data_IF_773375566840
#
_entry.id   IF_773375566840
#
_cell.length_a   1.000
_cell.length_b   1.000
_cell.length_c   1.000
_cell.angle_alpha   90.00
_cell.angle_beta   90.00
_cell.angle_gamma   90.00
#
_symmetry.space_group_name_H-M   'P 1'
#
loop_
_entity.id
_entity.type
_entity.pdbx_description
1 polymer ?
#
# COMPACT_ATOMS: atom_id res chain seq x y z
N UNK A 1 -22.74 2.22 2.84
CA UNK A 1 -22.95 0.39 3.72
C UNK A 1 -22.94 1.43 5.01
N UNK A 2 -23.71 0.76 5.41
CA UNK A 2 -23.59 1.01 7.11
C UNK A 2 -23.01 -0.45 7.95
N UNK A 3 -21.82 -0.14 8.79
CA UNK A 3 -21.80 -1.61 9.14
C UNK A 3 -21.36 -1.07 10.80
N UNK A 4 -22.04 -1.94 11.67
CA UNK A 4 -20.95 -1.63 13.04
C UNK A 4 -20.44 -2.86 13.45
N UNK A 5 -19.54 -2.71 13.94
CA UNK A 5 -18.85 -3.51 14.23
C UNK A 5 -18.61 -3.59 15.61
N UNK A 6 -18.41 -5.05 15.98
CA UNK A 6 -17.68 -5.66 17.51
C UNK A 6 -16.42 -4.86 17.69
N UNK A 7 -16.12 -4.94 18.88
CA UNK A 7 -15.02 -4.72 18.99
C UNK A 7 -13.64 -5.98 18.57
N UNK A 8 -14.03 -7.12 19.28
CA UNK A 8 -13.28 -8.29 18.92
C UNK A 8 -13.32 -8.58 17.38
N UNK A 9 -14.07 -7.79 16.27
CA UNK A 9 -13.44 -7.59 14.88
C UNK A 9 -12.55 -7.01 14.73
N UNK A 10 -12.02 -5.89 15.63
CA UNK A 10 -10.85 -5.40 15.12
C UNK A 10 -9.23 -5.66 15.73
N UNK A 11 -8.25 -5.66 15.14
CA UNK A 11 -8.60 -5.07 13.63
C UNK A 11 -9.07 -6.14 12.82
N UNK A 12 -9.69 -5.06 11.30
CA UNK A 12 -9.81 -6.30 10.06
C UNK A 12 -8.50 -5.68 9.32
N UNK A 13 -7.25 -7.06 8.99
CA UNK A 13 -6.24 -7.05 8.22
C UNK A 13 -6.87 -7.39 6.57
N UNK A 14 -6.73 -6.60 5.60
CA UNK A 14 -7.31 -7.44 3.97
C UNK A 14 -6.22 -7.13 3.47
N UNK A 15 -6.14 -8.22 2.61
CA UNK A 15 -5.26 -7.78 1.40
C UNK A 15 -6.17 -8.21 0.01
N UNK A 16 -5.97 -7.28 -1.10
CA UNK A 16 -6.73 -7.46 -2.27
C UNK A 16 -5.99 -7.14 -3.57
N UNK A 17 -5.87 -8.21 -4.38
CA UNK A 17 -5.61 -8.41 -5.93
C UNK A 17 -6.73 -7.83 -6.41
N UNK A 18 -6.40 -6.30 -7.43
CA UNK A 18 -7.11 -6.26 -8.24
C UNK A 18 -6.56 -5.43 -9.87
N UNK A 19 -7.00 -5.16 -10.50
CA UNK A 19 -6.83 -4.11 -11.99
C UNK A 19 -7.36 -3.00 -11.54
N UNK A 20 -6.55 -1.53 -11.49
CA UNK A 20 -6.68 -0.55 -10.75
C UNK A 20 -6.67 0.17 -12.52
N UNK A 21 -8.02 0.99 -12.77
CA UNK A 21 -8.05 1.78 -13.52
C UNK A 21 -8.15 3.72 -13.63
N UNK A 22 -7.27 4.25 -14.34
CA UNK A 22 -6.89 5.29 -14.06
C UNK A 22 -6.48 6.67 -15.22
N UNK A 23 -7.31 7.43 -15.17
CA UNK A 23 -7.52 8.77 -16.06
C UNK A 23 -6.37 9.13 -16.69
N UNK A 24 -5.61 9.46 -15.55
CA UNK A 24 -3.94 9.88 -15.67
C UNK A 24 -4.25 11.83 -16.16
N UNK A 25 -5.35 12.19 -15.99
CA UNK A 25 -5.84 13.41 -16.13
C UNK A 25 -4.83 14.92 -15.70
N UNK A 26 -3.73 15.83 -16.87
CA UNK A 26 -2.95 16.24 -16.33
C UNK A 26 -1.69 15.74 -16.42
N UNK A 27 -1.54 14.56 -16.70
CA UNK A 27 -0.47 14.02 -16.27
C UNK A 27 0.25 14.04 -18.23
N UNK A 28 -0.26 14.66 -18.45
CA UNK A 28 0.28 14.95 -20.35
C UNK A 28 1.46 15.01 -20.93
N UNK A 29 2.55 14.61 -21.39
CA UNK A 29 3.83 14.31 -21.54
C UNK A 29 4.70 13.97 -20.25
N UNK A 30 4.05 13.71 -19.27
CA UNK A 30 5.34 12.78 -18.56
C UNK A 30 4.88 11.62 -18.16
N UNK A 31 6.50 10.99 -18.03
CA UNK A 31 6.29 9.07 -18.10
C UNK A 31 5.56 8.81 -18.95
N UNK A 32 5.38 8.97 -20.18
CA UNK A 32 4.52 8.14 -21.25
C UNK A 32 5.19 7.01 -21.73
N UNK A 33 6.47 7.03 -21.82
CA UNK A 33 6.89 5.91 -22.34
C UNK A 33 7.24 4.42 -21.33
N UNK A 34 7.16 3.19 -21.50
CA UNK A 34 7.42 2.19 -20.72
C UNK A 34 6.03 1.66 -19.74
N UNK A 35 6.19 1.20 -18.92
CA UNK A 35 5.59 1.04 -17.86
C UNK A 35 5.30 1.43 -16.39
N UNK A 36 5.72 2.59 -16.00
CA UNK A 36 5.63 3.33 -14.95
C UNK A 36 4.37 3.73 -14.64
N UNK A 37 4.09 4.66 -15.75
CA UNK A 37 2.51 5.36 -15.85
C UNK A 37 1.80 4.74 -16.84
N UNK A 38 0.74 4.12 -16.42
CA UNK A 38 -0.68 3.84 -17.39
C UNK A 38 -1.76 3.43 -16.92
N UNK A 39 -2.66 3.60 -17.84
CA UNK A 39 -4.08 3.46 -17.57
C UNK A 39 -5.06 2.43 -16.97
N UNK A 40 -4.34 1.26 -17.23
CA UNK A 40 -4.61 0.20 -16.17
C UNK A 40 -3.22 -0.68 -15.46
N UNK A 41 -3.27 -0.75 -14.37
CA UNK A 41 -2.47 -1.61 -13.85
C UNK A 41 -2.96 -2.43 -12.66
N UNK A 42 -2.07 -3.78 -12.31
CA UNK A 42 -2.45 -4.72 -11.54
C UNK A 42 -1.47 -4.39 -10.16
N UNK A 43 -2.38 -3.97 -9.06
CA UNK A 43 -2.02 -3.80 -7.87
C UNK A 43 -2.42 -4.93 -6.64
N UNK A 44 -1.57 -5.26 -5.51
CA UNK A 44 -1.92 -5.87 -4.57
C UNK A 44 -1.51 -4.67 -3.00
N UNK A 45 -2.83 -4.59 -2.27
CA UNK A 45 -2.97 -3.44 -1.86
C UNK A 45 -3.55 -4.37 -0.37
N UNK A 46 -2.67 -3.81 0.39
CA UNK A 46 -2.79 -3.91 2.18
C UNK A 46 -4.00 -2.92 3.01
N UNK A 47 -5.20 -2.92 3.51
CA UNK A 47 -6.28 -2.58 3.84
C UNK A 47 -6.16 -2.52 5.82
N UNK A 48 -6.32 -1.77 6.31
CA UNK A 48 -6.37 -2.24 7.51
C UNK A 48 -7.52 -1.43 8.35
N UNK A 49 -8.49 -1.74 8.96
CA UNK A 49 -9.68 -0.99 9.72
C UNK A 49 -9.67 -1.57 11.41
N UNK A 50 -9.05 -0.25 11.59
CA UNK A 50 -8.99 -0.72 13.29
C UNK A 50 -9.75 0.26 14.23
N UNK A 51 -8.77 -0.12 16.05
CA UNK A 51 -9.55 1.15 16.77
C UNK A 51 -8.62 2.03 16.51
N UNK A 52 -8.94 3.22 17.08
CA UNK A 52 -8.22 4.85 16.47
C UNK A 52 -6.83 4.88 17.71
N UNK A 53 -6.97 4.00 18.64
CA UNK A 53 -5.69 4.24 19.96
C UNK A 53 -4.95 3.03 19.38
N UNK A 54 -4.79 2.23 17.98
CA UNK A 54 -4.02 1.36 17.19
C UNK A 54 -3.54 1.60 15.89
N UNK A 55 -4.10 2.33 15.42
CA UNK A 55 -3.82 3.45 13.82
C UNK A 55 -2.74 3.30 13.81
N UNK A 56 -1.51 4.22 14.84
CA UNK A 56 -0.24 4.25 14.80
C UNK A 56 0.79 3.06 14.47
N UNK A 57 0.60 2.35 15.38
CA UNK A 57 1.00 0.99 15.29
C UNK A 57 0.96 0.08 13.89
N UNK A 58 -0.44 -0.12 13.67
CA UNK A 58 -0.36 -0.76 12.33
C UNK A 58 -0.23 -0.10 11.13
N UNK A 59 -0.27 1.08 11.42
CA UNK A 59 0.72 2.44 10.52
C UNK A 59 2.23 1.83 9.88
N UNK A 60 2.95 2.00 11.15
CA UNK A 60 4.45 1.03 11.37
C UNK A 60 4.44 0.26 10.85
N UNK A 61 2.83 -1.33 10.73
CA UNK A 61 3.26 -2.42 10.72
C UNK A 61 3.21 -2.85 9.15
N UNK A 62 2.63 -1.51 8.56
CA UNK A 62 2.32 -1.74 6.96
C UNK A 62 3.33 -1.21 6.61
N UNK A 63 4.38 -0.27 7.22
CA UNK A 63 5.90 0.62 6.49
C UNK A 63 6.81 -0.71 6.47
N UNK A 64 6.66 -1.03 7.41
CA UNK A 64 7.99 -2.63 7.75
C UNK A 64 7.40 -3.78 7.08
N UNK A 65 6.05 -4.21 6.32
CA UNK A 65 5.68 -4.95 5.26
C UNK A 65 6.55 -4.54 4.18
N UNK A 66 6.46 -3.44 3.88
CA UNK A 66 6.62 -2.36 2.60
C UNK A 66 8.51 -2.69 2.62
N UNK A 67 9.08 -2.49 3.47
CA UNK A 67 10.28 -2.34 3.63
C UNK A 67 10.71 -4.00 3.67
N UNK A 68 10.29 -4.92 4.56
CA UNK A 68 10.57 -6.28 4.23
C UNK A 68 10.60 -6.65 2.98
N UNK A 69 9.18 -6.60 2.09
CA UNK A 69 9.16 -6.91 0.45
C UNK A 69 9.63 -6.45 -0.26
N UNK A 70 10.28 -5.26 -0.15
CA UNK A 70 11.05 -4.45 -1.24
C UNK A 70 12.92 -4.92 -1.30
N UNK A 71 13.26 -5.01 0.22
CA UNK A 71 14.41 -5.46 0.46
C UNK A 71 14.80 -6.72 0.35
N UNK A 72 13.70 -7.60 0.43
CA UNK A 72 13.64 -9.23 -0.28
C UNK A 72 13.82 -9.33 -1.73
N UNK A 73 13.19 -8.42 -2.18
CA UNK A 73 13.61 -7.94 -3.67
C UNK A 73 15.23 -7.82 -4.26
N UNK A 74 15.91 -7.03 -2.94
CA UNK A 74 17.19 -6.43 -3.11
C UNK A 74 16.62 -5.43 -4.11
N UNK A 75 16.03 -4.19 -3.77
CA UNK A 75 15.78 -3.10 -4.25
C UNK A 75 16.41 -1.68 -3.56
N UNK A 76 17.26 -1.47 -4.29
CA UNK A 76 18.17 0.39 -3.58
C UNK A 76 16.79 0.98 -3.66
N UNK A 77 15.97 1.41 -2.13
CA UNK A 77 15.21 2.30 -2.03
C UNK A 77 15.34 3.57 -1.02
N UNK A 78 14.24 4.45 -0.84
CA UNK A 78 14.34 5.20 0.05
C UNK A 78 13.05 5.29 0.81
N UNK A 79 12.44 5.86 2.16
CA UNK A 79 11.52 5.94 2.62
C UNK A 79 11.48 7.31 2.86
N UNK A 80 9.91 7.81 2.25
CA UNK A 80 9.82 9.57 2.63
C UNK A 80 8.62 9.52 3.73
N UNK A 81 8.94 10.60 4.59
CA UNK A 81 7.64 10.81 4.99
C UNK A 81 6.97 12.10 4.89
N UNK A 82 6.02 12.81 4.17
CA UNK A 82 5.40 13.35 3.44
C UNK A 82 4.78 14.61 3.70
N UNK A 83 5.22 15.68 3.53
CA UNK A 83 5.21 16.57 3.59
C UNK A 83 3.51 17.10 3.42
N UNK A 84 2.59 18.08 4.52
CA UNK A 84 1.16 18.11 4.82
C UNK A 84 0.59 18.78 3.14
N UNK A 85 1.46 19.54 2.90
CA UNK A 85 1.31 20.08 1.22
C UNK A 85 1.05 18.52 0.09
N UNK A 86 1.80 17.86 0.07
CA UNK A 86 1.39 16.44 -0.43
C UNK A 86 1.02 15.57 -0.37
N UNK A 87 0.00 15.63 0.70
CA UNK A 87 -1.12 14.53 1.06
C UNK A 87 -2.22 14.45 0.24
N UNK A 88 -2.59 13.55 -0.40
CA UNK A 88 -3.97 13.26 -0.95
C UNK A 88 -5.20 13.58 0.28
N UNK A 89 -6.13 14.18 0.38
CA UNK A 89 -7.48 14.54 0.84
C UNK A 89 -7.78 13.48 2.31
N UNK A 90 -7.95 12.30 1.90
CA UNK A 90 -7.87 11.56 2.62
C UNK A 90 -6.83 11.00 3.85
N UNK A 91 -5.31 11.34 3.62
CA UNK A 91 -4.36 10.82 4.43
C UNK A 91 -4.02 12.24 5.61
N UNK A 92 -4.40 11.83 6.51
CA UNK A 92 -3.56 12.14 8.29
C UNK A 92 -1.49 12.00 8.14
N UNK A 93 -1.38 11.17 7.90
CA UNK A 93 0.01 10.97 7.53
C UNK A 93 0.20 9.66 6.49
N UNK A 94 1.10 9.75 5.79
CA UNK A 94 1.42 9.24 4.55
C UNK A 94 3.13 8.91 4.36
N UNK A 95 3.24 7.86 4.25
CA UNK A 95 5.19 7.49 3.64
C UNK A 95 4.78 7.13 2.01
N UNK A 96 5.65 7.57 1.44
CA UNK A 96 6.24 6.77 0.01
C UNK A 96 7.45 6.00 -0.02
N UNK A 97 7.56 4.82 -0.60
CA UNK A 97 8.86 4.40 -1.02
C UNK A 97 9.03 4.66 -2.16
N UNK A 98 10.39 5.31 -2.42
CA UNK A 98 10.50 5.30 -3.98
C UNK A 98 11.61 4.49 -4.15
N UNK A 99 12.09 3.83 -5.01
CA UNK A 99 13.15 2.88 -5.57
C UNK A 99 13.98 3.67 -6.56
N UNK A 100 15.26 3.41 -6.85
CA UNK A 100 16.00 3.59 -7.70
C UNK A 100 15.66 2.94 -9.24
N UNK A 101 15.43 4.24 -10.02
CA UNK A 101 14.96 4.22 -11.61
C UNK A 101 16.39 4.41 -12.31
N UNK A 102 17.28 2.74 -12.76
CA UNK A 102 17.99 3.64 -13.68
C UNK A 102 17.91 4.28 -15.04
N UNK A 103 16.83 3.94 -15.93
CA UNK A 103 16.15 4.66 -16.90
C UNK A 103 15.65 5.94 -16.52
N UNK A 104 15.25 6.30 -15.25
CA UNK A 104 14.93 7.63 -15.34
C UNK A 104 15.88 8.48 -14.36
N UNK A 105 16.86 8.06 -14.26
CA UNK A 105 18.28 8.69 -13.88
C UNK A 105 17.55 9.52 -12.13
N UNK A 106 16.82 8.95 -11.73
CA UNK A 106 15.74 9.37 -10.00
C UNK A 106 14.93 7.87 -9.73
N UNK A 107 15.07 8.27 -8.36
CA UNK A 107 13.63 7.56 -7.51
C UNK A 107 12.79 7.80 -8.17
N UNK A 108 11.49 6.72 -7.78
CA UNK A 108 10.73 6.84 -8.68
C UNK A 108 9.48 6.30 -7.41
N UNK A 109 8.64 6.65 -7.37
CA UNK A 109 7.68 6.46 -6.09
C UNK A 109 7.13 4.81 -6.80
N UNK A 110 7.17 3.70 -6.18
CA UNK A 110 6.43 2.29 -6.29
C UNK A 110 5.51 1.74 -5.09
N UNK A 111 5.95 2.75 -3.63
CA UNK A 111 4.62 2.55 -2.87
C UNK A 111 4.25 3.68 -1.75
N UNK A 112 3.31 3.16 -1.84
CA UNK A 112 2.74 4.34 -0.17
C UNK A 112 1.74 3.78 0.77
N UNK A 113 2.08 4.03 1.94
CA UNK A 113 1.21 3.81 3.22
C UNK A 113 0.62 4.88 3.51
N UNK A 114 -0.38 4.77 3.97
CA UNK A 114 -1.26 6.05 4.58
C UNK A 114 -1.86 5.47 5.87
N UNK A 115 -2.13 6.36 6.66
CA UNK A 115 -3.33 6.66 7.80
C UNK A 115 -4.28 7.79 7.94
N UNK A 116 -5.49 7.10 7.26
CA UNK A 116 -6.60 7.92 7.42
C UNK A 116 -7.72 8.33 8.56
N UNK A 117 -6.96 7.78 9.46
CA UNK A 117 -7.64 7.95 10.70
C UNK A 117 -9.24 7.68 10.24
N UNK A 118 -10.40 8.70 10.69
CA UNK A 118 -11.62 8.34 10.92
C UNK A 118 -12.30 8.52 9.28
N UNK A 119 -11.13 9.36 8.79
CA UNK A 119 -11.79 10.30 7.65
C UNK A 119 -12.68 9.47 6.28
N UNK A 120 -12.32 8.05 5.79
CA UNK A 120 -13.02 7.58 4.99
C UNK A 120 -14.48 6.68 5.87
N UNK A 121 -14.19 6.55 7.16
CA UNK A 121 -14.81 5.50 7.95
C UNK A 121 -16.19 6.29 7.96
N UNK A 122 -15.94 7.90 8.49
CA UNK A 122 -17.29 8.98 8.32
C UNK A 122 -17.76 9.03 7.26
N UNK A 123 -17.42 8.93 6.23
CA UNK A 123 -18.31 8.78 4.90
C UNK A 123 -18.79 7.74 4.68
N UNK A 124 -18.25 6.71 5.16
CA UNK A 124 -18.65 5.10 4.62
C UNK A 124 -19.55 4.26 5.98
N UNK A 125 -19.89 5.42 7.16
CA UNK A 125 -20.45 4.79 8.34
C UNK A 125 -20.00 3.72 8.69
N UNK A 126 -18.59 3.64 8.53
CA UNK A 126 -17.68 1.98 9.77
C UNK A 126 -17.97 2.97 10.91
N UNK A 127 -18.37 2.15 11.87
CA UNK A 127 -18.25 2.26 13.42
C UNK A 127 -18.14 1.04 14.50
N UNK A 128 -17.54 1.01 15.11
CA UNK A 128 -17.40 -0.39 16.18
C UNK A 128 -17.94 0.38 17.70
N UNK A 129 -18.01 -0.90 18.13
CA UNK A 129 -18.64 -0.86 19.79
C UNK A 129 -17.43 -1.07 20.65
N UNK A 130 -16.78 -0.19 21.62
CA UNK A 130 -15.88 -0.83 22.13
C UNK A 130 -16.04 -1.27 23.16
N UNK A 131 -17.37 -1.72 24.13
CA UNK A 131 -17.62 -2.24 25.04
C UNK A 131 -19.46 -2.50 24.53
N UNK A 132 -19.77 -3.70 24.97
CA UNK A 132 -21.17 -4.30 24.76
C UNK A 132 -22.36 -3.38 26.15
N UNK A 133 -21.48 -3.55 27.23
CA UNK A 133 -22.07 -2.95 28.34
C UNK A 133 -21.63 -2.05 28.69
N UNK A 134 -22.30 -0.67 29.13
CA UNK A 134 -21.60 -0.19 30.17
C UNK A 134 -22.67 0.05 31.17
N UNK A 135 -22.12 0.69 32.27
CA UNK A 135 -23.61 1.06 33.32
C UNK A 135 -23.46 2.72 33.09
N UNK A 136 -24.36 3.35 33.03
CA UNK A 136 -24.99 4.48 32.82
C UNK A 136 -24.95 5.40 34.06
N UNK A 137 -24.90 6.80 33.70
CA UNK A 137 -24.97 7.67 34.99
C UNK A 137 -26.29 7.58 36.01
N UNK A 138 -27.33 7.10 35.73
CA UNK A 138 -28.69 6.47 35.94
C UNK A 138 -28.62 5.27 36.78
N UNK A 139 -27.37 4.62 36.94
CA UNK A 139 -27.26 3.28 37.22
C UNK A 139 -27.85 2.17 36.18
N UNK A 140 -28.00 2.24 34.94
CA UNK A 140 -28.85 1.46 34.56
C UNK A 140 -27.51 0.78 33.10
N UNK A 141 -27.58 -0.90 33.09
CA UNK A 141 -27.53 -1.54 31.78
C UNK A 141 -27.87 -0.63 30.34
N UNK A 142 -26.77 -0.17 30.37
CA UNK A 142 -26.67 0.17 28.26
C UNK A 142 -25.79 0.04 27.64
N UNK A 143 -25.60 0.44 26.28
CA UNK A 143 -24.50 0.14 25.43
C UNK A 143 -23.79 1.37 25.24
N UNK A 144 -22.63 1.01 24.89
CA UNK A 144 -21.71 2.11 24.90
C UNK A 144 -21.81 2.67 23.68
N UNK A 145 -21.22 4.17 23.58
CA UNK A 145 -21.31 4.97 22.06
C UNK A 145 -20.85 4.47 21.17
N UNK A 146 -21.17 4.54 20.13
CA UNK A 146 -20.64 4.17 18.63
C UNK A 146 -19.68 4.60 18.33
N UNK A 147 -18.15 4.54 18.05
CA UNK A 147 -17.04 5.34 17.50
C UNK A 147 -17.09 5.03 16.50
N UNK A 148 -16.39 6.04 15.55
CA UNK A 148 -15.56 5.65 13.67
C UNK A 148 -14.37 5.04 14.25
N UNK A 149 -14.18 3.51 13.17
CA UNK A 149 -13.02 2.80 13.19
C UNK A 149 -12.03 4.26 12.35
N UNK A 150 -10.70 3.68 12.76
CA UNK A 150 -9.72 3.93 11.78
C UNK A 150 -9.48 3.49 10.63
N UNK A 151 -8.79 3.78 9.54
CA UNK A 151 -8.41 2.99 7.93
C UNK A 151 -7.48 3.74 8.12
N UNK A 152 -6.83 2.40 7.33
CA UNK A 152 -5.12 2.49 6.70
C UNK A 152 -5.12 1.86 5.60
N UNK A 153 -4.06 2.44 4.31
CA UNK A 153 -4.18 1.66 3.00
C UNK A 153 -2.87 1.73 2.73
N UNK A 154 -2.31 0.75 2.58
CA UNK A 154 -0.76 0.30 1.82
C UNK A 154 -0.42 -0.80 0.72
N UNK A 155 0.64 -0.48 -0.51
CA UNK A 155 0.81 -0.54 -1.73
C UNK A 155 1.73 -1.57 -1.57
N UNK A 156 1.50 -2.83 -1.15
CA UNK A 156 1.97 -3.98 -1.13
C UNK A 156 2.77 -4.05 -2.53
N UNK A 157 2.03 -4.05 -3.45
CA UNK A 157 3.12 -3.97 -5.07
C UNK A 157 2.06 -3.44 -5.79
N UNK A 158 2.94 -2.52 -6.52
CA UNK A 158 2.37 -2.25 -8.06
C UNK A 158 2.89 -2.78 -9.10
N UNK A 159 2.28 -3.78 -9.30
CA UNK A 159 2.90 -4.85 -10.65
C UNK A 159 3.73 -3.84 -11.66
N UNK A 160 3.52 -3.13 -12.48
CA UNK A 160 3.89 -2.87 -12.98
C UNK A 160 5.29 -1.71 -12.94
N UNK A 161 5.31 -0.83 -11.97
CA UNK A 161 5.85 -0.53 -11.50
C UNK A 161 7.44 -1.46 -10.95
N UNK A 162 7.07 -2.67 -10.41
CA UNK A 162 8.23 -3.69 -9.93
C UNK A 162 8.87 -4.24 -11.14
N UNK A 163 7.52 -4.46 -11.77
CA UNK A 163 8.35 -5.27 -13.27
C UNK A 163 9.68 -3.73 -13.77
N UNK A 164 9.54 -2.55 -14.03
CA UNK A 164 10.39 -1.59 -14.12
C UNK A 164 11.16 -1.62 -13.42
N UNK A 165 11.50 -1.57 -11.76
CA UNK A 165 12.31 -1.92 -10.68
C UNK A 165 13.36 -2.65 -11.09
N UNK A 166 12.20 -4.20 -11.33
CA UNK A 166 13.19 -5.25 -11.26
C UNK A 166 13.79 -5.25 -12.79
N UNK A 167 13.01 -4.92 -13.86
CA UNK A 167 14.44 -5.19 -15.07
C UNK A 167 15.48 -3.95 -14.91
N UNK A 168 15.15 -3.07 -14.38
CA UNK A 168 16.43 -1.83 -14.71
C UNK A 168 17.41 -2.14 -13.43
N UNK A 169 17.13 -2.80 -12.43
CA UNK A 169 18.13 -3.21 -11.07
C UNK A 169 18.66 -4.53 -11.67
N UNK A 170 18.53 -5.25 -12.09
CA UNK A 170 18.92 -6.28 -12.50
C UNK A 170 19.49 -6.86 -14.00
N UNK A 171 19.63 -5.69 -14.59
CA UNK A 171 19.90 -6.25 -16.22
C UNK A 171 21.80 -6.30 -16.20
N UNK A 172 21.85 -7.58 -17.16
CA UNK A 172 23.33 -7.68 -17.51
C UNK A 172 23.65 -7.05 -18.85
N UNK A 173 25.17 -7.00 -18.44
CA UNK A 173 25.86 -6.57 -20.61
C UNK A 173 25.36 -7.13 -21.36
N UNK A 174 25.03 -8.75 -21.00
CA UNK A 174 24.19 -8.91 -22.50
C UNK A 174 22.71 -8.74 -22.93
N UNK A 175 22.33 -7.54 -22.04
CA UNK A 175 20.88 -7.80 -21.69
C UNK A 175 19.95 -8.75 -21.41
N UNK A 176 20.68 -9.68 -20.34
CA UNK A 176 19.48 -10.88 -19.85
C UNK A 176 19.49 -9.59 -18.10
N UNK A 177 17.93 -10.58 -17.84
CA UNK A 177 17.54 -9.60 -16.07
C UNK A 177 17.97 -11.11 -15.23
N UNK A 178 19.01 -10.76 -14.25
CA UNK A 178 18.77 -11.55 -12.83
C UNK A 178 17.55 -11.78 -12.64
N UNK A 179 17.17 -12.96 -12.09
CA UNK A 179 15.75 -13.05 -11.28
C UNK A 179 15.97 -12.91 -9.84
N UNK A 180 15.31 -11.71 -8.73
CA UNK A 180 15.57 -11.68 -7.53
C UNK A 180 15.10 -13.13 -7.18
N UNK A 181 16.02 -13.41 -5.93
CA UNK A 181 16.08 -15.04 -5.44
C UNK A 181 15.09 -15.32 -4.53
N UNK A 182 14.22 -14.41 -4.19
CA UNK A 182 12.60 -14.57 -3.63
C UNK A 182 11.79 -14.98 -4.76
N UNK A 183 11.69 -14.45 -6.23
CA UNK A 183 10.95 -14.80 -7.01
C UNK A 183 11.24 -15.74 -7.61
N UNK A 184 12.26 -16.57 -7.71
CA UNK A 184 12.77 -18.00 -8.87
C UNK A 184 11.93 -19.24 -8.53
N UNK A 185 11.16 -19.26 -6.75
CA UNK A 185 10.53 -20.69 -7.08
C UNK A 185 9.28 -20.02 -7.61
N UNK A 186 8.36 -18.94 -7.79
CA UNK A 186 7.50 -18.83 -8.72
C UNK A 186 7.82 -18.28 -10.20
N UNK A 187 8.93 -18.78 -10.76
CA UNK A 187 9.25 -18.80 -11.92
C UNK A 187 9.92 -20.43 -11.98
N UNK A 188 9.42 -21.06 -11.41
CA UNK A 188 10.18 -22.88 -12.07
C UNK A 188 11.41 -23.00 -11.53
N UNK A 189 12.49 -22.13 -10.85
CA UNK A 189 13.72 -22.49 -10.37
C UNK A 189 14.10 -21.48 -11.32
N UNK A 190 13.88 -20.98 -12.46
CA UNK A 190 14.27 -19.62 -13.39
C UNK A 190 15.29 -18.67 -12.57
N UNK A 191 16.44 -18.92 -13.26
CA UNK A 191 17.60 -17.48 -12.40
C UNK A 191 18.05 -16.13 -13.46
N UNK A 192 17.19 -16.34 -14.72
CA UNK A 192 17.98 -15.77 -15.91
C UNK A 192 16.31 -15.50 -16.73
N UNK A 193 16.07 -14.45 -17.31
CA UNK A 193 15.24 -14.00 -18.17
C UNK A 193 15.99 -13.56 -19.15
N UNK A 194 16.12 -14.05 -20.25
CA UNK A 194 17.27 -13.91 -21.79
C UNK A 194 16.54 -13.29 -22.69
N UNK A 195 16.65 -12.27 -23.24
CA UNK A 195 16.26 -11.70 -24.84
C UNK A 195 16.72 -12.49 -25.46
N UNK A 196 14.86 -12.37 -26.08
CA UNK A 196 14.05 -13.51 -27.40
C UNK A 196 15.39 -13.23 -28.54
N UNK A 197 16.30 -14.57 -28.82
CA UNK A 197 16.76 -14.57 -30.28
C UNK A 197 15.96 -13.86 -31.42
N UNK A 198 16.69 -13.10 -31.94
CA UNK A 198 15.73 -12.56 -33.08
C UNK A 198 15.82 -13.28 -34.21
#
# INVERSE_FOLDING_TARGET
>A
MDQILSEKQLPLKLVAFSHCFRTEAGAAGSATRGLYRVHQFSKLEMFVICKPEDSERFHEELISIEEELFSSLGLHFKILDMPTEDLGAPAYRKYDFEAWMPGLDRYGEISSASNCTDYQSRRLSIRYRPTDDIILPTGKKGKAPLQFAHTLNATAVAVPRMIVSILENFQQSDGSILIPKVLQPYMSGRELICRKSN
#
